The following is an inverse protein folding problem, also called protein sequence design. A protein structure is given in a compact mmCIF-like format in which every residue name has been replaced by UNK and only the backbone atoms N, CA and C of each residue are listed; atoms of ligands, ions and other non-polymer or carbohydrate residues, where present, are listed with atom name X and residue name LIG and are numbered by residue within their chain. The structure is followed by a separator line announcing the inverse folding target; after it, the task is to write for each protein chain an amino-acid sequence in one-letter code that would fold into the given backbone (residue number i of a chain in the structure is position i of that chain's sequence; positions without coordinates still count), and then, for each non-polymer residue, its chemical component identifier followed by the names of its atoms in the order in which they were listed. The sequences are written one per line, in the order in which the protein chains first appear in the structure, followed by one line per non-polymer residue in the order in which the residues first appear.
data_IF_416145567854
#
_entry.id   IF_416145567854
#
_cell.length_a   1.000
_cell.length_b   1.000
_cell.length_c   1.000
_cell.angle_alpha   90.00
_cell.angle_beta   90.00
_cell.angle_gamma   90.00
#
_symmetry.space_group_name_H-M   'P 1'
#
loop_
_entity.id
_entity.type
_entity.pdbx_description
1 polymer ?
#
# COMPACT_ATOMS: atom_id res chain seq x y z
N UNK A 1 0.69 -16.20 11.30
CA UNK A 1 -0.17 -14.79 11.67
C UNK A 1 -0.38 -13.66 12.76
N UNK A 2 -0.12 -12.90 12.63
CA UNK A 2 -0.30 -11.86 13.93
C UNK A 2 -2.10 -11.81 14.30
N UNK A 3 -2.39 -12.05 15.24
CA UNK A 3 -3.93 -12.47 15.78
C UNK A 3 -4.57 -11.30 16.84
N UNK A 4 -3.67 -10.89 17.51
CA UNK A 4 -3.88 -10.11 18.65
C UNK A 4 -2.43 -9.29 19.30
N UNK A 5 -3.02 -8.41 20.16
CA UNK A 5 -2.22 -7.23 20.71
C UNK A 5 -2.98 -7.92 22.08
N UNK A 6 -1.70 -7.50 23.05
CA UNK A 6 -1.78 -7.58 24.65
C UNK A 6 -0.30 -6.95 25.22
N UNK A 7 -0.89 -5.92 26.19
CA UNK A 7 -0.01 -5.47 27.01
C UNK A 7 0.40 -6.18 28.09
N UNK A 8 1.88 -7.16 27.57
CA UNK A 8 2.45 -7.92 28.78
C UNK A 8 3.24 -7.09 30.06
N UNK A 9 3.23 -7.39 31.31
CA UNK A 9 4.49 -7.05 32.04
C UNK A 9 5.44 -7.95 32.05
N UNK A 10 6.54 -7.22 31.13
CA UNK A 10 8.05 -8.12 30.86
C UNK A 10 9.30 -7.43 31.26
N UNK A 11 10.46 -7.89 32.47
CA UNK A 11 11.27 -7.26 32.77
C UNK A 11 11.87 -5.67 32.33
N UNK A 12 11.53 -5.16 33.73
CA UNK A 12 11.80 -3.75 34.29
C UNK A 12 10.61 -2.79 34.18
N UNK A 13 9.65 -3.51 35.16
CA UNK A 13 8.52 -2.76 35.54
C UNK A 13 7.42 -2.01 34.29
N UNK A 14 7.83 -1.83 33.13
CA UNK A 14 7.38 -1.30 32.37
C UNK A 14 6.34 -2.38 31.48
N UNK A 15 4.90 -1.44 31.30
CA UNK A 15 4.17 -2.48 29.92
C UNK A 15 4.53 -2.44 28.51
N UNK A 16 4.67 -3.48 28.17
CA UNK A 16 5.22 -3.42 26.83
C UNK A 16 3.87 -4.21 26.02
N UNK A 17 3.54 -3.00 25.08
CA UNK A 17 2.94 -4.19 23.89
C UNK A 17 3.19 -5.35 22.92
N UNK A 18 2.85 -6.43 23.14
CA UNK A 18 3.09 -7.55 22.10
C UNK A 18 2.12 -7.69 21.25
N UNK A 19 3.04 -8.51 19.92
CA UNK A 19 2.06 -8.97 19.10
C UNK A 19 1.91 -10.38 19.35
N UNK A 20 0.38 -11.10 19.43
CA UNK A 20 0.43 -12.00 19.82
C UNK A 20 0.47 -13.05 18.64
N UNK A 21 0.66 -14.17 18.03
CA UNK A 21 0.74 -15.31 17.30
C UNK A 21 0.72 -16.91 18.11
N UNK A 22 -0.37 -17.49 17.24
CA UNK A 22 -0.47 -18.87 17.66
C UNK A 22 0.64 -20.00 16.75
N UNK A 23 0.88 -20.77 17.92
CA UNK A 23 1.15 -22.16 16.86
C UNK A 23 1.03 -23.03 17.43
N UNK A 24 0.28 -23.94 16.98
CA UNK A 24 -0.46 -24.61 17.60
C UNK A 24 -1.63 -24.40 18.68
N UNK A 25 -1.35 -24.50 19.41
CA UNK A 25 -1.34 -24.55 21.37
C UNK A 25 -0.50 -23.58 21.99
N UNK A 26 0.58 -23.20 21.28
CA UNK A 26 1.62 -22.34 22.00
C UNK A 26 1.44 -20.35 21.47
N UNK A 27 0.65 -20.07 22.69
CA UNK A 27 0.86 -18.58 22.44
C UNK A 27 2.18 -17.97 22.43
N UNK A 28 2.66 -17.38 21.37
CA UNK A 28 3.92 -16.61 21.23
C UNK A 28 3.61 -15.59 21.48
N UNK A 29 4.58 -14.61 22.32
CA UNK A 29 4.28 -13.27 22.19
C UNK A 29 5.64 -12.69 21.59
N UNK A 30 5.63 -11.45 20.80
CA UNK A 30 6.78 -10.50 20.30
C UNK A 30 6.42 -9.36 20.70
N UNK A 31 7.57 -8.98 21.64
CA UNK A 31 7.53 -7.53 22.13
C UNK A 31 7.35 -6.35 21.00
N UNK A 32 7.22 -5.27 21.04
CA UNK A 32 6.97 -4.54 19.95
C UNK A 32 8.81 -4.11 19.53
N UNK A 33 9.39 -3.72 20.84
CA UNK A 33 10.94 -3.69 20.48
C UNK A 33 11.33 -4.63 19.47
N UNK A 34 11.03 -6.10 19.59
CA UNK A 34 11.30 -7.54 19.33
C UNK A 34 10.58 -7.37 17.22
N UNK A 35 9.74 -6.85 17.41
CA UNK A 35 8.79 -6.80 16.50
C UNK A 35 9.07 -6.05 14.91
N UNK A 36 9.84 -4.73 15.48
CA UNK A 36 10.00 -3.53 14.34
C UNK A 36 10.91 -2.55 15.19
N UNK A 37 11.87 -2.22 14.30
CA UNK A 37 12.89 -1.58 14.83
C UNK A 37 12.99 -0.48 14.66
N UNK A 38 11.94 0.62 14.42
CA UNK A 38 12.01 2.12 14.72
C UNK A 38 10.91 2.50 15.19
N UNK A 39 9.85 1.98 15.91
CA UNK A 39 8.96 2.69 16.64
C UNK A 39 8.22 1.51 17.50
N UNK A 40 7.86 1.38 18.27
CA UNK A 40 7.12 0.99 19.46
C UNK A 40 5.97 1.41 19.70
N UNK A 41 5.49 2.03 18.87
CA UNK A 41 3.93 2.52 19.03
C UNK A 41 3.01 1.39 18.90
N UNK A 42 1.62 1.08 19.65
CA UNK A 42 0.58 0.29 19.78
C UNK A 42 0.30 0.05 17.80
N UNK A 43 0.33 1.26 17.87
CA UNK A 43 -0.68 1.57 16.49
C UNK A 43 -0.04 0.51 15.43
N UNK A 44 1.19 0.97 15.36
CA UNK A 44 1.98 -0.19 14.15
C UNK A 44 1.43 -1.64 14.09
N UNK A 45 1.32 -2.21 15.65
CA UNK A 45 0.79 -3.48 15.83
C UNK A 45 -0.72 -3.97 15.16
N UNK A 46 -1.19 -2.85 15.34
CA UNK A 46 -3.04 -2.74 14.92
C UNK A 46 -2.46 -2.72 13.64
N UNK A 47 -1.75 -1.91 12.72
CA UNK A 47 -2.02 -2.07 11.29
C UNK A 47 -0.66 -3.48 10.68
N UNK A 48 -0.27 -3.89 11.79
CA UNK A 48 -0.01 -5.58 11.28
C UNK A 48 -1.10 -6.70 11.57
N UNK A 49 -2.04 -6.74 12.14
CA UNK A 49 -3.06 -7.58 12.69
C UNK A 49 -3.42 -8.26 11.34
N UNK A 50 -3.41 -9.58 11.18
CA UNK A 50 -3.25 -10.67 9.76
C UNK A 50 -2.10 -10.48 9.32
N UNK A 51 -1.15 -9.72 9.82
CA UNK A 51 -0.03 -10.21 8.68
C UNK A 51 0.57 -11.45 8.78
N UNK A 52 1.21 -12.01 8.21
CA UNK A 52 2.25 -13.46 8.08
C UNK A 52 3.58 -12.77 8.67
N UNK A 53 4.13 -13.18 9.20
CA UNK A 53 5.40 -13.07 9.88
C UNK A 53 6.40 -14.22 10.23
N UNK A 54 7.81 -13.97 9.93
CA UNK A 54 8.46 -14.74 10.62
C UNK A 54 9.04 -14.29 12.00
N UNK A 55 9.33 -15.19 12.56
CA UNK A 55 10.00 -15.34 13.97
C UNK A 55 10.86 -15.98 14.80
N UNK A 56 11.65 -15.69 15.43
CA UNK A 56 12.66 -16.55 16.29
C UNK A 56 12.30 -16.96 17.57
N UNK A 57 12.10 -18.13 18.06
CA UNK A 57 12.21 -18.20 19.21
C UNK A 57 12.91 -17.84 20.23
N UNK A 58 13.13 -16.79 21.18
CA UNK A 58 13.98 -17.03 22.19
C UNK A 58 14.01 -17.68 23.49
N UNK A 59 12.98 -17.75 24.12
CA UNK A 59 12.18 -18.27 25.41
C UNK A 59 10.96 -19.21 25.47
N UNK A 60 10.60 -20.05 26.01
CA UNK A 60 9.90 -20.92 26.06
C UNK A 60 9.80 -21.57 27.29
N UNK A 61 8.28 -21.22 27.68
CA UNK A 61 7.99 -21.40 29.29
C UNK A 61 6.94 -23.02 29.09
N UNK A 62 7.41 -23.92 29.41
CA UNK A 62 6.65 -24.98 28.88
C UNK A 62 5.30 -25.30 30.08
N UNK A 63 5.22 -24.34 31.01
CA UNK A 63 4.01 -24.81 32.41
C UNK A 63 2.80 -23.83 31.98
N UNK A 64 3.39 -22.53 31.13
CA UNK A 64 1.84 -21.96 30.67
C UNK A 64 1.82 -22.07 29.06
N UNK A 65 2.79 -22.95 28.35
CA UNK A 65 2.68 -22.46 26.67
C UNK A 65 2.55 -21.59 26.19
N UNK A 66 3.83 -20.60 26.79
CA UNK A 66 3.59 -19.27 26.41
C UNK A 66 5.47 -19.34 25.88
N UNK A 67 5.44 -19.04 24.26
CA UNK A 67 6.84 -18.54 23.61
C UNK A 67 7.22 -16.97 23.61
N UNK A 68 8.40 -16.57 23.85
CA UNK A 68 8.86 -15.33 23.38
C UNK A 68 9.73 -15.33 22.37
N UNK A 69 9.00 -14.51 21.47
CA UNK A 69 9.76 -14.50 19.93
C UNK A 69 10.44 -13.21 19.44
N UNK A 70 11.17 -13.42 18.78
CA UNK A 70 12.13 -12.11 18.00
C UNK A 70 11.47 -11.84 16.35
N UNK A 71 11.05 -11.09 16.02
CA UNK A 71 10.85 -11.25 14.27
C UNK A 71 12.04 -10.25 13.56
N UNK A 72 12.54 -9.73 14.66
CA UNK A 72 13.86 -8.65 14.18
C UNK A 72 14.90 -9.52 13.56
N UNK A 73 15.11 -10.38 14.61
CA UNK A 73 16.05 -11.26 14.36
C UNK A 73 15.68 -12.60 13.36
N UNK A 74 14.51 -12.79 13.09
CA UNK A 74 13.97 -13.84 11.88
C UNK A 74 14.61 -12.88 10.29
N UNK A 75 13.44 -11.49 10.73
CA UNK A 75 14.30 -10.57 9.81
C UNK A 75 15.61 -10.61 8.92
N UNK A 76 16.50 -10.34 10.15
CA UNK A 76 18.13 -10.07 9.69
C UNK A 76 18.76 -11.16 9.56
N UNK A 77 18.76 -12.71 10.07
CA UNK A 77 19.12 -13.74 9.17
C UNK A 77 18.43 -13.93 7.72
N UNK A 78 17.35 -14.04 7.66
CA UNK A 78 16.79 -13.88 5.83
C UNK A 78 16.97 -13.19 5.07
N UNK A 79 17.43 -12.10 5.90
CA UNK A 79 17.94 -10.83 4.69
C UNK A 79 19.12 -10.97 3.90
N UNK A 80 19.99 -11.14 4.91
CA UNK A 80 21.17 -11.35 5.24
C UNK A 80 21.75 -12.81 3.89
N UNK A 81 20.86 -14.05 3.84
CA UNK A 81 20.94 -14.80 2.94
C UNK A 81 20.37 -14.57 1.62
N UNK A 82 18.80 -13.80 1.45
CA UNK A 82 17.93 -13.58 0.62
C UNK A 82 18.11 -12.51 0.07
N UNK A 83 18.43 -11.02 0.23
CA UNK A 83 19.01 -9.96 -0.50
C UNK A 83 19.77 -9.98 -1.26
N UNK A 84 21.49 -10.79 -1.05
CA UNK A 84 22.47 -11.05 -2.04
C UNK A 84 21.96 -11.62 -3.14
N UNK A 85 21.18 -12.16 -3.66
CA UNK A 85 20.74 -13.21 -4.37
C UNK A 85 19.96 -11.93 -5.26
N UNK A 86 19.22 -11.57 -5.13
CA UNK A 86 18.56 -10.43 -5.64
C UNK A 86 18.97 -9.80 -6.93
N UNK A 87 18.42 -9.83 -7.90
CA UNK A 87 18.98 -8.59 -9.35
C UNK A 87 17.96 -7.54 -9.42
N UNK A 88 18.64 -6.50 -9.83
CA UNK A 88 17.36 -5.47 -10.62
C UNK A 88 16.55 -6.04 -11.30
N UNK A 89 15.16 -5.85 -12.17
CA UNK A 89 14.33 -6.08 -12.93
C UNK A 89 13.81 -7.63 -12.05
N UNK A 90 14.63 -8.25 -11.46
CA UNK A 90 13.68 -9.67 -11.14
C UNK A 90 12.23 -9.32 -10.60
N UNK A 91 11.35 -10.62 -10.79
CA UNK A 91 9.89 -10.62 -10.20
C UNK A 91 10.45 -11.68 -9.12
N UNK A 92 9.96 -10.86 -7.96
CA UNK A 92 9.34 -11.88 -6.61
C UNK A 92 8.26 -11.57 -6.30
N UNK A 93 7.49 -12.31 -4.82
CA UNK A 93 6.50 -12.17 -4.53
C UNK A 93 6.89 -11.95 -2.82
N UNK A 94 6.27 -11.13 -2.90
CA UNK A 94 6.51 -10.27 -1.81
C UNK A 94 5.03 -10.50 -0.07
N UNK A 95 5.21 -10.11 0.57
CA UNK A 95 4.54 -10.53 1.84
C UNK A 95 3.81 -9.15 2.38
N UNK A 96 2.33 -8.79 2.41
CA UNK A 96 1.77 -7.49 2.71
C UNK A 96 1.85 -7.69 4.34
N UNK A 97 2.40 -6.05 4.98
CA UNK A 97 2.63 -6.36 6.07
C UNK A 97 1.29 -5.15 6.99
N UNK A 98 1.27 -4.10 6.35
CA UNK A 98 0.29 -3.68 6.83
C UNK A 98 -0.11 -2.58 5.42
N UNK A 99 -1.68 -1.97 5.37
CA UNK A 99 -1.97 -1.38 4.31
C UNK A 99 -2.10 0.13 5.01
N UNK A 100 -1.82 0.94 4.46
CA UNK A 100 -1.76 2.70 4.11
C UNK A 100 -2.92 3.30 3.21
N UNK A 101 -3.16 4.66 3.23
CA UNK A 101 -4.29 4.83 2.56
C UNK A 101 -3.34 5.28 0.77
N UNK A 102 -2.57 5.29 0.59
CA UNK A 102 -1.89 6.06 -0.61
C UNK A 102 -0.25 4.86 -0.75
N UNK A 103 -0.13 3.53 -0.05
CA UNK A 103 1.07 3.10 -0.11
C UNK A 103 0.59 1.64 0.89
N UNK A 104 1.46 0.71 0.37
CA UNK A 104 1.30 -0.56 1.57
C UNK A 104 2.84 -0.70 1.70
N UNK A 105 3.14 -1.43 2.95
CA UNK A 105 4.26 -2.09 3.67
C UNK A 105 4.58 -3.23 3.35
N UNK A 106 5.23 -4.02 2.59
CA UNK A 106 5.82 -5.19 2.62
C UNK A 106 7.09 -5.83 2.82
N UNK A 107 6.82 -6.83 3.51
CA UNK A 107 8.58 -7.60 3.51
C UNK A 107 8.23 -8.42 2.46
N UNK A 108 10.26 -8.25 1.80
CA UNK A 108 10.72 -8.56 0.81
C UNK A 108 11.78 -9.59 1.35
N UNK A 109 11.24 -10.63 1.69
CA UNK A 109 12.74 -11.58 2.06
C UNK A 109 13.39 -11.32 3.52
N UNK A 110 12.71 -10.84 4.76
CA UNK A 110 13.26 -10.17 5.84
C UNK A 110 14.12 -8.63 5.54
N UNK A 111 13.43 -7.80 4.45
CA UNK A 111 13.36 -6.82 4.04
C UNK A 111 12.18 -5.86 4.17
N UNK A 112 11.87 -4.60 5.03
CA UNK A 112 10.35 -3.95 4.78
C UNK A 112 10.98 -2.56 3.88
N UNK A 113 9.87 -2.95 2.92
CA UNK A 113 10.05 -1.83 1.68
C UNK A 113 8.77 -1.25 1.52
N UNK A 114 8.36 -0.30 1.36
CA UNK A 114 7.29 0.80 0.66
C UNK A 114 7.14 1.06 -0.19
N UNK A 115 5.84 0.38 -0.94
CA UNK A 115 5.77 0.63 -2.27
C UNK A 115 4.12 1.65 -2.41
N UNK A 116 4.55 2.41 -2.49
CA UNK A 116 3.28 4.01 -2.94
C UNK A 116 2.48 3.13 -4.01
N UNK A 117 1.61 4.27 -3.90
CA UNK A 117 0.13 4.09 -4.86
C UNK A 117 0.50 3.63 -6.73
N UNK A 118 1.17 4.97 -6.75
CA UNK A 118 1.82 5.41 -8.20
C UNK A 118 2.49 3.98 -8.45
N UNK A 119 2.99 3.21 -7.86
CA UNK A 119 3.78 1.52 -8.51
C UNK A 119 2.94 1.01 -8.30
N UNK A 120 2.30 1.00 -7.18
CA UNK A 120 0.95 -0.72 -7.33
C UNK A 120 -0.08 -0.35 -8.67
N UNK A 121 -0.73 0.71 -9.09
CA UNK A 121 -1.49 0.47 -10.42
C UNK A 121 -1.18 1.83 -11.20
N UNK A 122 -1.51 1.77 -12.30
CA UNK A 122 -1.38 2.52 -13.18
C UNK A 122 -2.70 4.12 -13.31
N UNK A 123 -3.79 2.96 -12.47
CA UNK A 123 -5.08 4.33 -12.55
C UNK A 123 -4.66 4.78 -10.84
N UNK A 124 -5.04 5.69 -10.73
CA UNK A 124 -5.28 6.65 -9.32
C UNK A 124 -5.82 5.39 -8.20
N UNK A 125 -5.12 5.56 -7.07
CA UNK A 125 -5.59 4.84 -6.62
C UNK A 125 -6.55 5.37 -5.25
N UNK A 126 -7.36 5.71 -4.64
CA UNK A 126 -7.78 6.80 -3.89
C UNK A 126 -7.60 6.39 -2.62
N UNK A 127 -7.80 4.86 -1.75
CA UNK A 127 -7.33 3.96 -1.02
C UNK A 127 -6.91 2.62 -1.53
N UNK A 128 -5.77 2.39 -0.87
CA UNK A 128 -4.85 1.17 -1.01
C UNK A 128 -5.50 -0.27 0.09
N UNK A 129 -6.15 0.39 0.95
CA UNK A 129 -6.79 -0.35 2.00
C UNK A 129 -8.31 -0.92 1.23
N UNK A 130 -8.72 -0.32 0.30
CA UNK A 130 -10.14 -0.91 -0.83
C UNK A 130 -9.70 -2.25 -1.62
N UNK A 131 -8.25 -2.50 -2.25
CA UNK A 131 -7.80 -3.13 -2.24
C UNK A 131 -6.40 -4.43 -2.33
N UNK A 132 -5.82 -3.65 -1.18
CA UNK A 132 -4.84 -4.38 -0.63
C UNK A 132 -5.14 -4.63 0.75
N UNK A 133 -4.88 -6.30 1.22
CA UNK A 133 -5.43 -6.46 2.01
C UNK A 133 -3.73 -7.08 3.33
N UNK A 134 -3.52 -6.92 4.67
CA UNK A 134 -2.62 -7.37 5.65
C UNK A 134 -3.00 -8.88 5.39
N UNK A 135 -1.66 -9.63 5.42
CA UNK A 135 -1.32 -11.03 4.81
C UNK A 135 -1.02 -11.61 3.75
N UNK A 136 -2.20 -10.83 2.45
CA UNK A 136 -1.93 -11.53 0.83
C UNK A 136 -0.09 -11.05 0.87
N UNK A 137 -0.09 -11.92 -0.38
CA UNK A 137 1.38 -11.37 -1.00
C UNK A 137 0.81 -10.85 -2.39
N UNK A 138 1.76 -10.23 -2.88
CA UNK A 138 2.00 -9.68 -3.93
C UNK A 138 2.51 -9.78 -5.07
N UNK A 139 2.81 -10.08 -6.52
CA UNK A 139 3.96 -10.11 -7.29
C UNK A 139 4.30 -8.77 -7.29
N UNK A 140 5.99 -8.58 -7.57
CA UNK A 140 6.47 -7.43 -7.63
C UNK A 140 7.47 -7.45 -8.49
N UNK A 141 7.70 -6.57 -9.47
CA UNK A 141 9.18 -6.15 -9.99
C UNK A 141 9.92 -5.40 -9.43
N UNK A 142 11.16 -5.69 -9.13
CA UNK A 142 12.28 -4.61 -8.66
C UNK A 142 12.91 -4.09 -9.55
N UNK A 143 12.56 -2.11 -9.49
CA UNK A 143 12.49 -1.31 -9.79
C UNK A 143 14.51 -0.99 -10.16
N UNK A 144 14.56 -1.07 -8.82
CA UNK A 144 15.76 0.08 -8.08
C UNK A 144 16.19 -1.18 -7.55
N UNK A 145 17.74 -1.64 -7.05
CA UNK A 145 18.06 -2.62 -5.98
C UNK A 145 19.04 -1.68 -5.89
N UNK A 146 20.26 -1.26 -4.84
CA UNK A 146 21.01 -0.62 -4.07
C UNK A 146 20.99 -1.34 -2.70
N UNK A 147 21.84 -2.40 -2.71
CA UNK A 147 21.66 -3.14 -1.37
C UNK A 147 22.55 -2.25 -0.06
N UNK A 148 23.93 -1.50 -1.11
CA UNK A 148 24.77 -0.59 -0.44
C UNK A 148 24.67 0.45 0.04
N UNK A 149 23.00 1.13 -0.72
CA UNK A 149 22.86 2.31 0.13
C UNK A 149 21.62 2.19 0.72
N UNK A 150 21.29 0.85 1.14
CA UNK A 150 19.46 0.56 1.59
C UNK A 150 18.52 0.98 0.46
N UNK A 151 18.59 1.14 -0.75
CA UNK A 151 17.12 1.83 -1.47
C UNK A 151 17.16 0.23 -2.47
N UNK A 152 15.41 0.33 -2.18
CA UNK A 152 15.01 -0.77 -2.63
C UNK A 152 13.47 0.06 -3.09
N UNK A 153 13.08 -0.17 -4.33
CA UNK A 153 12.25 0.23 -4.96
C UNK A 153 11.11 -0.89 -5.75
N UNK A 154 10.05 -0.70 -5.75
CA UNK A 154 9.46 -2.42 -5.85
C UNK A 154 8.12 -1.50 -6.37
N UNK A 155 7.92 -2.66 -7.81
CA UNK A 155 6.67 -1.82 -8.73
C UNK A 155 5.49 -3.54 -9.07
N UNK A 156 4.41 -3.27 -8.82
CA UNK A 156 3.14 -4.14 -9.14
C UNK A 156 2.67 -3.42 -10.41
N UNK A 157 2.56 -2.66 -10.76
CA UNK A 157 1.79 -1.60 -11.99
C UNK A 157 2.23 -2.52 -13.09
N UNK A 158 3.79 -3.44 -13.16
CA UNK A 158 4.08 -3.50 -14.58
C UNK A 158 3.83 -4.62 -15.31
N UNK A 159 2.71 -5.59 -14.14
CA UNK A 159 2.31 -7.10 -14.79
C UNK A 159 0.76 -6.31 -15.29
N UNK A 160 0.39 -5.08 -14.64
CA UNK A 160 -0.92 -4.12 -15.44
C UNK A 160 -0.76 -3.92 -16.41
N UNK A 161 -2.18 -4.41 -17.73
CA UNK A 161 -1.67 -3.53 -18.85
C UNK A 161 -1.86 -1.86 -18.25
N UNK A 162 -1.32 -1.04 -19.06
CA UNK A 162 -1.42 0.56 -19.45
C UNK A 162 -2.32 0.94 -19.78
N UNK A 163 -3.41 1.42 -18.48
CA UNK A 163 -4.68 2.28 -19.94
C UNK A 163 -4.53 3.51 -20.88
N UNK A 164 -3.59 4.22 -20.54
CA UNK A 164 -3.13 4.83 -21.08
C UNK A 164 -2.97 4.59 -22.36
N UNK A 165 -1.93 3.58 -22.78
CA UNK A 165 -1.49 2.92 -24.09
C UNK A 165 -2.75 2.95 -25.19
N UNK A 166 -3.90 2.82 -25.07
CA UNK A 166 -5.46 2.45 -25.53
C UNK A 166 -6.34 3.53 -25.49
N UNK A 167 -5.79 4.74 -25.19
CA UNK A 167 -6.95 5.56 -23.79
C UNK A 167 -7.39 6.22 -25.17
N UNK A 168 -7.25 5.94 -26.64
CA UNK A 168 -7.62 6.77 -27.31
C UNK A 168 -9.03 6.19 -27.83
N UNK A 169 -8.90 5.04 -27.69
CA UNK A 169 -10.06 4.05 -28.10
C UNK A 169 -11.69 4.23 -27.09
N UNK A 170 -11.19 4.93 -25.99
CA UNK A 170 -12.18 5.32 -24.88
C UNK A 170 -12.47 6.26 -24.78
N UNK A 171 -11.58 7.84 -25.18
CA UNK A 171 -12.27 9.27 -25.50
C UNK A 171 -10.91 9.99 -26.50
N UNK A 172 -12.03 10.76 -26.50
CA UNK A 172 -11.57 12.11 -28.15
C UNK A 172 -11.13 12.92 -27.35
N UNK A 173 -10.56 14.31 -28.24
CA UNK A 173 -10.48 15.71 -27.83
C UNK A 173 -11.73 16.34 -27.91
N UNK A 174 -12.67 16.87 -27.25
CA UNK A 174 -13.68 17.52 -27.22
C UNK A 174 -15.08 16.58 -26.56
N UNK A 175 -14.63 15.12 -26.71
CA UNK A 175 -16.02 14.52 -26.77
C UNK A 175 -16.09 14.33 -24.87
N UNK A 176 -17.22 14.36 -24.77
CA UNK A 176 -18.19 14.39 -23.83
C UNK A 176 -18.11 12.87 -22.74
N UNK A 177 -17.68 12.85 -21.62
CA UNK A 177 -17.85 11.40 -21.00
C UNK A 177 -18.59 11.30 -19.02
N UNK A 178 -19.09 10.50 -18.64
CA UNK A 178 -19.31 10.12 -17.83
C UNK A 178 -18.27 9.86 -16.78
N UNK A 179 -18.43 10.29 -15.19
CA UNK A 179 -17.31 10.23 -14.45
C UNK A 179 -17.74 10.06 -13.02
N UNK A 180 -16.99 9.97 -11.93
CA UNK A 180 -17.03 9.90 -10.72
C UNK A 180 -16.65 10.86 -10.02
N UNK A 181 -16.51 11.51 -9.11
CA UNK A 181 -15.84 12.48 -8.35
C UNK A 181 -14.87 11.66 -7.29
N UNK A 182 -13.30 11.61 -7.70
CA UNK A 182 -12.61 10.28 -6.73
C UNK A 182 -12.09 11.28 -5.92
N UNK A 183 -11.49 12.45 -6.09
CA UNK A 183 -10.56 12.61 -5.05
C UNK A 183 -10.41 14.64 -5.18
N UNK A 184 -9.97 15.64 -4.22
CA UNK A 184 -10.01 16.64 -4.86
C UNK A 184 -8.20 17.25 -4.61
N UNK A 185 -7.60 17.44 -5.46
CA UNK A 185 -6.29 18.30 -5.58
C UNK A 185 -5.65 18.93 -4.26
N UNK A 186 -4.91 19.03 -3.51
CA UNK A 186 -4.47 20.11 -3.12
C UNK A 186 -3.45 21.66 -3.77
N UNK A 187 -4.65 22.69 -3.32
CA UNK A 187 -4.66 23.72 -3.99
C UNK A 187 -5.99 24.04 -4.90
N UNK A 188 -6.65 23.44 -4.87
CA UNK A 188 -8.14 24.10 -5.39
C UNK A 188 -7.94 23.84 -6.99
N UNK A 189 -7.00 23.32 -7.53
CA UNK A 189 -6.69 23.31 -9.06
C UNK A 189 -7.78 23.02 -10.06
N UNK A 190 -8.82 21.94 -9.18
CA UNK A 190 -10.79 21.54 -9.54
C UNK A 190 -11.13 20.25 -9.00
N UNK A 191 -11.80 19.29 -9.54
CA UNK A 191 -11.42 17.98 -9.38
C UNK A 191 -11.08 16.65 -9.57
N UNK A 192 -10.40 15.47 -9.37
CA UNK A 192 -10.58 14.76 -10.01
C UNK A 192 -11.47 13.56 -10.05
N UNK A 193 -11.48 13.35 -11.93
CA UNK A 193 -12.99 12.46 -11.98
C UNK A 193 -12.03 10.99 -12.49
N UNK A 194 -12.91 9.99 -12.16
CA UNK A 194 -12.57 8.58 -12.78
C UNK A 194 -13.36 8.56 -13.62
N UNK A 195 -13.17 8.21 -15.25
CA UNK A 195 -14.24 7.79 -15.72
C UNK A 195 -14.92 6.85 -15.69
N UNK A 196 -15.95 6.40 -16.28
CA UNK A 196 -16.39 5.21 -15.94
C UNK A 196 -16.26 4.32 -16.79
N UNK A 197 -15.89 4.54 -18.11
CA UNK A 197 -15.49 3.55 -19.47
C UNK A 197 -14.06 3.10 -19.33
N UNK A 198 -13.42 3.53 -18.70
CA UNK A 198 -11.39 3.52 -18.96
C UNK A 198 -11.33 3.53 -17.43
N UNK A 199 -11.85 3.75 -16.80
CA UNK A 199 -11.14 3.98 -15.27
C UNK A 199 -9.87 5.22 -15.16
N UNK A 200 -9.67 5.83 -15.98
CA UNK A 200 -8.82 6.73 -15.92
C UNK A 200 -9.13 8.23 -15.50
N UNK A 201 -8.24 8.52 -14.73
CA UNK A 201 -8.69 9.56 -13.79
C UNK A 201 -8.32 11.06 -14.67
N UNK A 202 -8.95 11.92 -15.15
CA UNK A 202 -8.90 13.35 -15.46
C UNK A 202 -9.06 14.09 -14.17
N UNK A 203 -7.96 15.26 -14.23
CA UNK A 203 -8.53 16.53 -13.83
C UNK A 203 -9.20 17.28 -14.63
N UNK A 204 -10.38 18.16 -13.73
CA UNK A 204 -11.48 18.06 -14.26
C UNK A 204 -11.51 19.77 -13.34
N UNK A 205 -11.16 20.73 -14.70
CA UNK A 205 -11.52 22.20 -13.60
C UNK A 205 -13.10 22.37 -13.78
N UNK A 206 -13.48 23.06 -13.04
CA UNK A 206 -14.68 23.43 -12.65
C UNK A 206 -14.63 25.14 -12.49
N UNK A 207 -15.82 25.49 -13.63
CA UNK A 207 -16.08 26.77 -14.43
C UNK A 207 -16.79 27.59 -13.01
N UNK A 208 -16.43 29.07 -12.87
CA UNK A 208 -16.58 29.72 -11.75
C UNK A 208 -18.21 29.73 -11.93
N UNK A 209 -18.77 29.54 -13.45
CA UNK A 209 -20.15 29.68 -13.35
C UNK A 209 -21.76 28.71 -12.59
N UNK A 210 -20.06 27.71 -11.95
CA UNK A 210 -21.35 26.19 -11.07
C UNK A 210 -21.08 27.38 -9.82
N UNK A 211 -22.29 27.24 -9.14
CA UNK A 211 -23.07 27.91 -8.12
C UNK A 211 -22.61 26.77 -7.04
N UNK A 212 -22.56 25.10 -7.38
CA UNK A 212 -22.40 24.50 -6.93
C UNK A 212 -21.26 23.63 -7.03
N UNK A 213 -20.25 23.49 -6.00
CA UNK A 213 -18.75 22.57 -6.24
C UNK A 213 -18.81 20.95 -5.82
N UNK A 214 -19.04 19.85 -7.56
CA UNK A 214 -19.16 19.04 -6.70
C UNK A 214 -18.49 17.91 -5.75
N UNK A 215 -19.11 17.08 -5.05
CA UNK A 215 -18.78 16.44 -3.93
C UNK A 215 -18.16 15.16 -4.25
N UNK A 216 -17.47 15.25 -3.17
CA UNK A 216 -17.08 13.22 -3.03
C UNK A 216 -17.65 12.54 -3.31
N UNK A 217 -17.57 11.43 -4.52
CA UNK A 217 -18.76 10.56 -5.08
C UNK A 217 -20.08 10.98 -6.33
N UNK A 218 -19.30 12.29 -6.13
CA UNK A 218 -20.50 12.88 -7.42
C UNK A 218 -20.45 12.29 -8.97
N UNK A 219 -21.57 11.82 -9.57
CA UNK A 219 -21.66 11.95 -10.92
C UNK A 219 -21.21 13.24 -11.35
N UNK A 220 -20.74 13.12 -12.48
CA UNK A 220 -20.31 13.95 -13.31
C UNK A 220 -20.71 13.74 -15.01
N UNK A 221 -21.05 14.89 -15.84
CA UNK A 221 -20.61 14.82 -17.03
C UNK A 221 -19.38 15.85 -17.25
N UNK A 222 -18.43 15.21 -17.90
CA UNK A 222 -17.61 16.41 -18.32
C UNK A 222 -17.02 15.80 -19.78
N UNK A 223 -16.49 17.72 -20.49
CA UNK A 223 -15.67 17.57 -21.74
C UNK A 223 -14.14 17.53 -21.25
N UNK A 224 -13.15 16.44 -22.34
CA UNK A 224 -12.21 16.58 -22.75
C UNK A 224 -11.56 17.72 -23.10
N UNK A 225 -10.40 17.85 -22.62
CA UNK A 225 -9.81 19.42 -23.30
C UNK A 225 -8.82 18.87 -23.79
N UNK A 226 -7.89 18.00 -23.01
CA UNK A 226 -6.49 17.60 -22.93
C UNK A 226 -6.11 16.23 -22.89
N UNK A 227 -5.65 15.07 -23.75
CA UNK A 227 -5.02 14.26 -23.63
C UNK A 227 -3.69 13.94 -23.73
N UNK A 228 -3.00 13.94 -22.64
CA UNK A 228 -1.74 13.58 -22.57
C UNK A 228 -1.21 12.10 -22.22
N UNK A 229 -0.80 11.60 -23.12
CA UNK A 229 -0.14 10.08 -23.01
C UNK A 229 1.13 9.65 -22.47
N UNK A 230 2.06 10.90 -22.50
CA UNK A 230 3.28 10.62 -21.68
C UNK A 230 3.17 10.35 -20.47
N UNK A 231 2.43 11.81 -20.11
CA UNK A 231 2.22 11.99 -18.78
C UNK A 231 1.53 11.44 -18.41
N UNK A 232 0.69 10.39 -18.83
CA UNK A 232 -0.11 9.87 -18.29
C UNK A 232 -1.44 10.27 -17.63
N UNK A 233 -1.82 11.66 -17.77
CA UNK A 233 -2.41 12.95 -17.27
C UNK A 233 -3.32 13.43 -18.67
N UNK A 234 -5.35 13.43 -18.37
CA UNK A 234 -5.94 13.93 -18.58
C UNK A 234 -6.36 15.11 -18.45
N UNK A 235 -6.88 16.26 -18.80
CA UNK A 235 -7.31 17.10 -18.25
C UNK A 235 -8.76 17.16 -19.36
N UNK A 236 -9.95 17.93 -18.36
CA UNK A 236 -11.37 17.88 -18.43
C UNK A 236 -12.07 19.35 -17.95
N UNK A 237 -12.84 18.98 -18.51
CA UNK A 237 -13.86 20.61 -18.25
C UNK A 237 -15.68 20.51 -17.65
N UNK A 238 -15.90 20.45 -16.40
CA UNK A 238 -17.17 20.02 -16.15
C UNK A 238 -18.07 20.30 -17.04
N UNK A 239 -19.29 19.96 -17.48
CA UNK A 239 -20.66 20.58 -18.35
C UNK A 239 -21.59 20.07 -17.29
N UNK A 240 -21.86 19.27 -16.45
CA UNK A 240 -22.62 19.29 -15.72
C UNK A 240 -22.75 18.23 -14.57
N UNK A 241 -23.41 17.99 -13.64
CA UNK A 241 -23.65 17.08 -12.63
C UNK A 241 -24.72 16.56 -12.06
N UNK A 242 -24.61 15.48 -12.56
CA UNK A 242 -25.02 14.10 -12.69
C UNK A 242 -26.44 13.50 -11.30
#
# INVERSE_FOLDING_TARGET
MITGIEDEYYLKNEHISCAIVWYYDIKILIPVNLLVQKSTSKSIIRGMLGAEIDFIVLEYDSISNIAIASRIDAMELRSNIEIPKLKQNDTIKVRIIAVGVKHILVDMYGKEVIIRAQNLQHIYIVNCKDIYKVGEYLRVKIKKLDISNNVYELSAKEFEENPFKNIRKYIVLNGEYTGTVIAFPKGNSGILVQLDNSKVTTLCRVPARFNNYPHFKDKVLIKITEINENKKFVYSYLMRII
#
